data_IF_611856200917
#
_entry.id   IF_611856200917
#
_cell.length_a   1.000
_cell.length_b   1.000
_cell.length_c   1.000
_cell.angle_alpha   90.00
_cell.angle_beta   90.00
_cell.angle_gamma   90.00
#
_symmetry.space_group_name_H-M   'P 1'
#
loop_
_entity.id
_entity.type
_entity.pdbx_description
1 polymer ?
#
# COMPACT_ATOMS: atom_id res chain seq x y z
N UNK A 1 -1.53 -9.16 -1.19
CA UNK A 1 -0.14 -8.87 -1.83
C UNK A 1 0.30 -9.07 -3.16
N UNK A 2 0.50 -8.47 -3.72
CA UNK A 2 1.48 -8.81 -5.21
C UNK A 2 2.79 -8.17 -5.11
N UNK A 3 3.24 -7.42 -4.09
CA UNK A 3 4.24 -6.79 -4.28
C UNK A 3 4.51 -5.19 -4.05
N UNK A 4 5.72 -4.66 -4.57
CA UNK A 4 5.68 -2.93 -4.64
C UNK A 4 6.61 -2.99 -5.94
N UNK A 5 6.03 -1.97 -6.29
CA UNK A 5 6.62 -0.87 -7.67
C UNK A 5 7.97 -0.28 -6.94
N UNK A 6 7.38 0.20 -6.13
CA UNK A 6 8.67 1.47 -5.57
C UNK A 6 8.52 1.19 -4.22
N UNK A 7 9.09 1.35 -3.27
CA UNK A 7 9.37 1.42 -1.93
C UNK A 7 10.46 2.54 -1.45
N UNK A 8 10.73 3.24 -0.40
CA UNK A 8 11.31 3.88 0.48
C UNK A 8 11.12 3.87 1.71
N UNK A 9 11.86 4.27 2.49
CA UNK A 9 11.96 3.92 3.96
C UNK A 9 12.69 5.21 4.37
N UNK A 10 12.33 6.82 4.80
CA UNK A 10 13.00 8.04 5.22
C UNK A 10 13.53 8.00 6.50
N UNK A 11 12.55 7.50 7.04
CA UNK A 11 12.44 7.80 8.70
C UNK A 11 12.39 6.04 9.62
N UNK A 12 13.14 5.85 10.82
CA UNK A 12 13.21 4.65 11.48
C UNK A 12 11.45 4.74 12.46
N UNK A 13 10.73 4.18 12.65
CA UNK A 13 9.46 3.86 13.82
C UNK A 13 10.69 3.24 14.76
N UNK A 14 10.47 3.88 15.95
CA UNK A 14 10.69 3.62 17.41
C UNK A 14 9.34 3.09 17.74
N UNK A 15 10.22 2.00 18.85
CA UNK A 15 9.15 0.68 19.22
C UNK A 15 7.95 2.00 20.39
N UNK A 16 7.12 1.30 20.34
CA UNK A 16 5.81 2.45 21.10
C UNK A 16 5.67 3.34 20.05
N UNK A 17 5.86 4.38 19.12
CA UNK A 17 5.64 4.89 17.97
C UNK A 17 4.21 4.74 17.93
N UNK A 18 2.98 5.98 17.87
CA UNK A 18 1.76 5.87 17.03
C UNK A 18 2.08 6.25 15.81
N UNK A 19 1.54 5.15 14.97
CA UNK A 19 1.75 5.34 12.88
C UNK A 19 0.33 5.30 12.37
N UNK A 20 0.43 6.10 11.25
CA UNK A 20 -0.88 6.29 10.06
C UNK A 20 -0.88 5.99 8.54
N UNK A 21 -1.45 5.03 8.69
CA UNK A 21 -1.71 4.82 7.36
C UNK A 21 -2.59 5.01 6.33
N UNK A 22 -2.27 6.03 5.64
CA UNK A 22 -2.39 6.73 3.98
C UNK A 22 -2.66 5.72 3.30
N UNK A 23 -4.12 5.14 2.21
CA UNK A 23 -3.42 4.94 0.75
C UNK A 23 -4.65 5.86 -0.37
N UNK A 24 -4.05 5.83 -1.33
CA UNK A 24 -5.14 6.40 -2.28
C UNK A 24 -4.88 5.32 -3.61
N UNK A 25 -6.12 4.95 -3.99
CA UNK A 25 -6.18 4.16 -5.29
C UNK A 25 -5.63 4.83 -6.53
N UNK A 26 -4.64 4.63 -6.82
CA UNK A 26 -3.95 5.18 -8.08
C UNK A 26 -4.36 4.91 -9.73
N UNK A 27 -4.78 3.35 -9.56
CA UNK A 27 -5.44 3.14 -10.74
C UNK A 27 -5.58 1.78 -10.22
N UNK A 28 -7.30 0.91 -10.43
CA UNK A 28 -7.80 -0.22 -10.87
C UNK A 28 -7.78 -0.98 -12.23
N UNK A 29 -6.88 -1.90 -12.42
CA UNK A 29 -7.17 -2.07 -13.87
C UNK A 29 -7.62 -3.91 -13.64
N UNK A 30 -8.55 -4.32 -14.56
CA UNK A 30 -8.71 -5.79 -14.52
C UNK A 30 -7.97 -6.76 -15.11
N UNK A 31 -7.54 -7.88 -14.64
CA UNK A 31 -6.97 -8.74 -15.14
C UNK A 31 -7.71 -10.26 -15.60
N UNK A 32 -6.63 -11.03 -15.95
CA UNK A 32 -7.36 -13.08 -16.16
C UNK A 32 -7.84 -13.22 -14.23
N UNK A 33 -9.43 -13.07 -14.10
CA UNK A 33 -9.95 -13.89 -12.70
C UNK A 33 -9.58 -12.70 -11.53
N UNK A 34 -9.72 -11.82 -12.07
CA UNK A 34 -9.58 -10.54 -10.75
C UNK A 34 -9.53 -9.14 -11.08
N UNK A 35 -9.18 -8.09 -10.22
CA UNK A 35 -8.53 -6.92 -10.56
C UNK A 35 -7.35 -6.38 -9.81
N UNK A 36 -6.26 -5.54 -10.22
CA UNK A 36 -5.23 -5.23 -10.09
C UNK A 36 -5.29 -3.90 -9.14
N UNK A 37 -5.04 -3.49 -8.01
CA UNK A 37 -5.28 -2.22 -7.81
C UNK A 37 -3.35 -1.86 -7.81
N UNK A 38 -3.39 -0.61 -7.85
CA UNK A 38 -2.11 0.09 -7.69
C UNK A 38 -2.49 1.31 -6.61
N UNK A 39 -1.74 0.99 -5.73
CA UNK A 39 -1.94 1.72 -4.24
C UNK A 39 -0.83 3.04 -4.11
N UNK A 40 -1.14 4.32 -4.00
CA UNK A 40 -0.16 5.13 -3.38
C UNK A 40 -0.42 5.10 -1.76
N UNK A 41 1.02 4.01 -1.12
CA UNK A 41 0.65 4.35 0.56
C UNK A 41 1.87 4.82 0.96
N UNK A 42 1.40 6.14 2.07
CA UNK A 42 1.85 6.43 2.59
C UNK A 42 2.15 6.26 4.58
N UNK A 43 2.90 5.90 5.37
CA UNK A 43 3.14 5.60 6.77
C UNK A 43 4.03 6.61 7.52
N UNK A 44 3.05 7.58 8.35
CA UNK A 44 3.24 8.67 8.95
C UNK A 44 3.62 8.41 10.47
N UNK A 45 4.42 9.03 11.14
CA UNK A 45 4.97 8.92 12.44
C UNK A 45 4.12 9.81 13.41
N UNK A 46 3.15 9.91 13.64
CA UNK A 46 2.55 11.08 14.98
C UNK A 46 3.87 11.73 15.39
N UNK A 47 3.90 13.19 15.45
CA UNK A 47 5.21 14.70 15.73
C UNK A 47 5.94 14.41 14.95
N UNK A 48 6.71 13.33 13.99
CA UNK A 48 7.56 13.25 12.99
C UNK A 48 7.33 14.31 11.42
N UNK A 49 8.43 15.00 11.02
CA UNK A 49 8.43 15.74 9.97
C UNK A 49 8.45 14.67 8.36
N UNK A 50 9.38 13.62 8.58
CA UNK A 50 9.33 12.32 7.96
C UNK A 50 8.41 11.33 8.22
N UNK A 51 8.04 10.51 7.02
CA UNK A 51 7.25 9.17 6.60
C UNK A 51 7.86 8.42 7.27
N UNK A 52 7.51 6.97 7.81
CA UNK A 52 8.22 6.20 8.15
C UNK A 52 8.04 5.04 6.25
N UNK A 53 7.43 5.61 5.99
CA UNK A 53 7.53 4.53 4.37
C UNK A 53 6.53 5.59 3.29
N UNK A 54 7.16 5.42 2.31
CA UNK A 54 6.40 5.49 1.00
C UNK A 54 6.48 5.28 0.01
N UNK A 55 5.56 4.07 -0.18
CA UNK A 55 5.20 3.39 -1.57
C UNK A 55 4.28 3.15 -2.28
N UNK A 56 4.63 2.55 -3.17
CA UNK A 56 3.26 2.24 -4.30
C UNK A 56 3.36 0.31 -4.42
N UNK A 57 2.16 0.08 -3.88
CA UNK A 57 1.90 -1.12 -3.29
C UNK A 57 0.73 -1.72 -4.70
N UNK A 58 1.01 -3.10 -5.02
CA UNK A 58 0.22 -3.94 -5.96
C UNK A 58 -0.60 -4.98 -4.91
N UNK A 59 -2.08 -4.54 -5.22
CA UNK A 59 -2.65 -5.57 -4.49
C UNK A 59 -3.80 -6.40 -5.62
N UNK A 60 -3.32 -7.51 -5.65
CA UNK A 60 -4.56 -8.52 -6.51
C UNK A 60 -5.61 -8.79 -5.98
N UNK A 61 -6.77 -8.87 -6.11
CA UNK A 61 -8.22 -9.04 -5.56
C UNK A 61 -8.79 -10.34 -6.76
N UNK A 62 -8.82 -11.69 -5.93
CA UNK A 62 -9.64 -12.55 -6.96
C UNK A 62 -10.78 -13.02 -6.61
N UNK A 63 -11.99 -12.89 -7.31
CA UNK A 63 -13.48 -13.00 -7.21
C UNK A 63 -13.78 -13.99 -5.93
N UNK A 64 -14.61 -13.97 -4.71
CA UNK A 64 -14.69 -15.18 -3.98
C UNK A 64 -15.45 -16.53 -4.76
N UNK A 65 -15.82 -16.42 -5.56
CA UNK A 65 -16.11 -17.13 -6.50
C UNK A 65 -15.52 -17.32 -7.74
N UNK A 66 -14.60 -18.53 -8.55
CA UNK A 66 -13.66 -18.62 -9.75
C UNK A 66 -14.32 -18.65 -10.65
N UNK A 67 -15.94 -19.19 -10.90
CA UNK A 67 -16.42 -19.44 -11.44
C UNK A 67 -18.13 -18.28 -12.19
N UNK A 68 -17.75 -17.90 -13.13
CA UNK A 68 -19.27 -17.20 -13.45
C UNK A 68 -20.36 -18.09 -13.18
#
# INVERSE_FOLDING_TARGET
NYGLDRVRLPAPVIAGSRIRGRLALERLDAVACGMQAHWAATVEIENADKPACVAQMLARYYPANPNP
#
